data_IF_007529565395
#
_entry.id   IF_007529565395
#
_cell.length_a   1.000
_cell.length_b   1.000
_cell.length_c   1.000
_cell.angle_alpha   90.00
_cell.angle_beta   90.00
_cell.angle_gamma   90.00
#
_symmetry.space_group_name_H-M   'P 1'
#
loop_
_entity.id
_entity.type
_entity.pdbx_description
1 polymer ?
#
# COMPACT_ATOMS: atom_id res chain seq x y z
N UNK A 1 -5.84 -17.38 19.17
CA UNK A 1 -4.57 -17.08 18.79
C UNK A 1 -5.06 -16.48 17.89
N UNK A 2 -5.12 -15.10 18.13
CA UNK A 2 -5.03 -14.18 16.67
C UNK A 2 -3.17 -14.38 16.05
N UNK A 3 -3.28 -14.55 15.23
CA UNK A 3 -1.47 -14.47 14.70
C UNK A 3 -0.94 -13.16 14.64
N UNK A 4 0.43 -12.69 14.65
CA UNK A 4 0.43 -11.39 14.75
C UNK A 4 0.50 -11.07 13.25
N UNK A 5 0.32 -9.72 12.95
CA UNK A 5 -0.21 -8.69 11.73
C UNK A 5 1.20 -8.93 10.56
N UNK A 6 2.07 -9.16 11.31
CA UNK A 6 3.26 -9.44 10.54
C UNK A 6 3.54 -10.37 9.77
N UNK A 7 2.80 -11.86 10.25
CA UNK A 7 2.62 -13.10 9.26
C UNK A 7 1.52 -13.21 8.39
N UNK A 8 0.83 -11.34 8.32
CA UNK A 8 0.28 -11.57 7.18
C UNK A 8 0.32 -10.70 5.97
N UNK A 9 1.54 -10.26 6.17
CA UNK A 9 2.96 -9.57 5.09
C UNK A 9 3.27 -10.53 4.13
N UNK A 10 2.90 -9.92 2.78
CA UNK A 10 3.68 -10.64 1.69
C UNK A 10 5.11 -10.78 1.72
N UNK A 11 6.30 -10.81 2.42
CA UNK A 11 7.09 -10.63 2.07
C UNK A 11 7.75 -11.88 1.32
N UNK A 12 8.44 -12.01 0.45
CA UNK A 12 8.73 -12.87 -0.87
C UNK A 12 10.90 -12.39 -0.73
N UNK A 13 11.62 -13.63 -0.81
CA UNK A 13 12.78 -13.75 -0.98
C UNK A 13 13.04 -13.54 -2.48
N UNK A 14 13.95 -12.84 -3.22
CA UNK A 14 14.73 -13.00 -3.80
C UNK A 14 15.92 -14.00 -4.72
N UNK A 15 15.95 -13.79 -5.76
CA UNK A 15 17.41 -14.79 -5.89
C UNK A 15 18.61 -14.87 -5.12
N UNK A 16 18.61 -13.59 -4.40
CA UNK A 16 20.09 -13.32 -3.69
C UNK A 16 19.74 -13.90 -1.75
N UNK A 17 18.68 -14.25 -2.05
CA UNK A 17 17.80 -14.00 -0.63
C UNK A 17 17.56 -12.80 0.21
N UNK A 18 17.13 -11.81 -0.09
CA UNK A 18 17.34 -10.45 0.38
C UNK A 18 15.33 -10.02 0.40
N UNK A 19 15.10 -10.51 1.46
CA UNK A 19 13.99 -10.02 1.43
C UNK A 19 13.19 -8.58 1.01
N UNK A 20 11.72 -8.67 0.35
CA UNK A 20 11.35 -7.92 -0.37
C UNK A 20 9.68 -7.95 -0.05
N UNK A 21 8.88 -6.92 -0.20
CA UNK A 21 7.46 -6.88 -0.43
C UNK A 21 7.12 -6.79 -2.03
N UNK A 22 6.62 -7.66 -2.72
CA UNK A 22 6.10 -7.42 -4.16
C UNK A 22 5.34 -6.25 -4.06
N UNK A 23 5.88 -5.04 -5.29
CA UNK A 23 4.96 -3.88 -5.52
C UNK A 23 3.45 -4.25 -5.47
N UNK A 24 2.59 -4.80 -6.39
CA UNK A 24 1.36 -4.85 -5.94
C UNK A 24 0.64 -5.22 -4.62
N UNK A 25 1.59 -5.78 -3.57
CA UNK A 25 0.96 -5.52 -2.24
C UNK A 25 1.37 -4.45 -1.78
N UNK A 26 2.21 -3.85 -1.97
CA UNK A 26 2.15 -2.11 -1.79
C UNK A 26 1.29 -1.41 -2.11
N UNK A 27 1.09 -1.52 -3.65
CA UNK A 27 -0.34 -0.90 -4.05
C UNK A 27 -1.87 -0.89 -3.35
N UNK A 28 -1.61 -3.23 -3.15
CA UNK A 28 -2.69 -2.65 -2.56
C UNK A 28 -3.25 -2.05 -1.38
N UNK A 29 -1.63 -2.46 -0.34
CA UNK A 29 -2.02 -1.67 0.96
C UNK A 29 -2.21 0.19 1.15
N UNK A 30 -1.48 0.40 0.09
CA UNK A 30 -1.88 1.91 0.10
C UNK A 30 -3.32 1.97 -0.12
N UNK A 31 -4.03 1.47 -0.99
CA UNK A 31 -5.42 1.39 -1.67
C UNK A 31 -6.15 1.13 -0.51
N UNK A 32 -6.17 0.14 0.36
CA UNK A 32 -6.56 -0.30 1.55
C UNK A 32 -6.53 0.70 2.64
N UNK A 33 -5.00 1.90 2.70
CA UNK A 33 -5.79 2.63 3.47
C UNK A 33 -6.13 4.04 3.16
N UNK A 34 -6.03 4.22 2.22
CA UNK A 34 -6.75 5.45 1.20
C UNK A 34 -8.46 5.13 1.50
N UNK A 35 -8.95 3.83 0.93
CA UNK A 35 -10.06 3.68 1.63
C UNK A 35 -10.53 3.98 2.82
N UNK A 36 -9.95 3.56 3.69
CA UNK A 36 -10.05 3.80 5.42
C UNK A 36 -10.05 5.17 5.67
N UNK A 37 -9.01 5.92 4.74
CA UNK A 37 -9.53 7.66 5.09
C UNK A 37 -10.51 8.18 4.41
N UNK A 38 -11.21 7.40 3.37
CA UNK A 38 -12.33 7.89 2.84
C UNK A 38 -13.29 7.41 3.60
N UNK A 39 -13.41 6.41 4.36
CA UNK A 39 -14.21 5.54 5.30
C UNK A 39 -14.35 6.94 6.55
N UNK A 40 -13.48 7.53 7.09
CA UNK A 40 -12.95 8.17 7.65
C UNK A 40 -13.19 9.74 7.93
N UNK A 41 -13.90 9.71 6.60
CA UNK A 41 -13.69 11.39 5.90
C UNK A 41 -14.48 12.69 7.06
N UNK A 42 -15.31 11.83 7.14
CA UNK A 42 -16.62 12.89 7.94
C UNK A 42 -16.47 13.02 9.30
N UNK A 43 -14.97 12.71 9.54
CA UNK A 43 -14.29 12.80 11.33
C UNK A 43 -14.06 14.36 11.03
N UNK A 44 -14.41 15.08 12.22
CA UNK A 44 -13.90 16.59 12.07
C UNK A 44 -12.52 16.57 12.55
N UNK A 45 -11.87 17.76 11.92
CA UNK A 45 -10.07 17.64 12.58
C UNK A 45 -9.09 16.98 11.67
N UNK A 46 -9.75 16.52 10.38
CA UNK A 46 -8.73 16.16 9.11
C UNK A 46 -9.26 16.17 7.82
N UNK A 47 -8.15 16.65 6.96
CA UNK A 47 -8.72 16.76 5.72
C UNK A 47 -8.31 15.12 4.81
N UNK A 48 -9.00 13.76 5.36
CA UNK A 48 -8.98 12.62 4.81
C UNK A 48 -9.08 12.51 3.70
N UNK A 49 -9.86 13.46 3.31
CA UNK A 49 -10.60 13.28 1.91
C UNK A 49 -9.48 13.59 0.82
N UNK A 50 -8.28 14.68 1.04
CA UNK A 50 -7.18 15.32 0.25
C UNK A 50 -6.00 13.82 0.62
N UNK A 51 -5.73 13.59 1.84
CA UNK A 51 -5.01 12.54 2.10
C UNK A 51 -5.22 11.06 1.30
N UNK A 52 -6.42 10.80 1.05
CA UNK A 52 -6.85 9.26 0.29
C UNK A 52 -6.05 9.93 -1.14
N UNK A 53 -6.46 10.92 -1.58
CA UNK A 53 -6.21 11.56 -3.10
C UNK A 53 -4.77 11.00 -3.29
N UNK A 54 -3.68 11.66 -2.31
CA UNK A 54 -2.87 11.79 -2.15
C UNK A 54 -2.03 9.93 -2.19
N UNK A 55 -2.45 9.67 -1.49
CA UNK A 55 -2.19 8.44 -1.03
C UNK A 55 -2.36 7.40 -2.70
N UNK A 56 -3.39 7.28 -3.03
CA UNK A 56 -4.33 6.90 -4.05
C UNK A 56 -3.21 7.29 -5.60
N UNK A 57 -2.80 8.89 -5.39
CA UNK A 57 -1.29 9.02 -6.72
C UNK A 57 -0.07 8.60 -6.45
N UNK A 58 0.11 8.01 -5.10
CA UNK A 58 1.21 7.10 -4.95
C UNK A 58 1.80 5.65 -5.31
N UNK A 59 0.29 5.13 -5.13
CA UNK A 59 -0.01 4.06 -5.25
C UNK A 59 0.04 3.95 -7.32
N UNK A 60 -0.17 4.52 -7.58
CA UNK A 60 -0.54 5.01 -9.22
C UNK A 60 1.10 5.23 -9.89
N UNK A 61 1.90 5.91 -8.71
CA UNK A 61 3.13 6.28 -9.53
C UNK A 61 4.10 4.59 -9.29
N UNK A 62 3.47 4.59 -8.15
CA UNK A 62 4.86 3.06 -7.62
C UNK A 62 4.33 1.73 -8.87
N UNK A 63 3.09 1.84 -9.22
CA UNK A 63 2.18 0.80 -10.33
C UNK A 63 3.58 0.84 -11.33
N UNK A 64 3.12 2.26 -12.12
CA UNK A 64 3.75 2.93 -12.82
C UNK A 64 5.30 2.70 -13.33
N UNK A 65 6.18 2.90 -11.91
CA UNK A 65 7.47 2.43 -11.70
C UNK A 65 7.94 0.99 -11.45
N UNK A 66 6.94 -0.07 -11.07
CA UNK A 66 6.78 -1.17 -11.09
C UNK A 66 7.11 -1.85 -12.56
N UNK A 67 6.18 -1.44 -13.48
CA UNK A 67 6.10 -1.79 -14.62
C UNK A 67 7.15 -1.46 -15.83
N UNK A 68 7.98 0.07 -15.47
CA UNK A 68 9.37 0.56 -15.96
C UNK A 68 10.26 -0.67 -15.97
N UNK A 69 10.19 -1.37 -14.51
CA UNK A 69 11.37 -2.46 -14.12
C UNK A 69 10.97 -3.74 -14.21
N UNK A 70 9.91 -3.70 -15.09
CA UNK A 70 9.84 -5.39 -15.46
C UNK A 70 9.37 -5.75 -17.11
N UNK A 71 8.95 -4.35 -17.42
CA UNK A 71 9.03 -4.46 -18.72
C UNK A 71 10.43 -4.88 -19.89
#
# INVERSE_FOLDING_TARGET
>A
MTEPVSSQLPIVTDTDGRAYIPACAVVALLRAIAATHRDLADEPGCDLRAGAAAIDAEADNLDCRAIERTA
#
